data_IF_627855290732
#
_entry.id   IF_627855290732
#
_cell.length_a   1.000
_cell.length_b   1.000
_cell.length_c   1.000
_cell.angle_alpha   90.00
_cell.angle_beta   90.00
_cell.angle_gamma   90.00
#
_symmetry.space_group_name_H-M   'P 1'
#
loop_
_entity.id
_entity.type
_entity.pdbx_description
1 polymer ?
#
# COMPACT_ATOMS: atom_id res chain seq x y z
N UNK A 1 30.42 -13.14 30.13
CA UNK A 1 29.22 -12.26 29.76
C UNK A 1 30.37 -11.19 28.89
N UNK A 2 29.75 -11.39 27.48
CA UNK A 2 30.38 -10.66 26.07
C UNK A 2 28.61 -10.01 25.57
N UNK A 3 28.84 -8.79 25.41
CA UNK A 3 27.66 -8.23 24.66
C UNK A 3 27.04 -8.46 23.33
N UNK A 4 26.14 -9.15 23.05
CA UNK A 4 25.21 -7.85 22.26
C UNK A 4 25.86 -7.74 20.49
N UNK A 5 25.42 -8.74 19.63
CA UNK A 5 25.84 -8.75 18.40
C UNK A 5 25.57 -7.17 18.01
N UNK A 6 26.57 -7.23 16.39
CA UNK A 6 26.81 -6.21 15.87
C UNK A 6 25.18 -6.30 15.40
N UNK A 7 24.76 -5.30 15.33
CA UNK A 7 23.58 -5.31 14.54
C UNK A 7 23.80 -4.74 12.88
N UNK A 8 24.29 -5.52 12.26
CA UNK A 8 24.39 -4.84 10.81
C UNK A 8 23.18 -4.26 9.93
N UNK A 9 23.88 -3.17 9.99
CA UNK A 9 23.46 -2.19 9.02
C UNK A 9 22.17 -2.87 8.18
N UNK A 10 20.90 -2.28 9.13
CA UNK A 10 19.46 -2.15 8.68
C UNK A 10 19.85 -0.97 7.30
N UNK A 11 19.74 -1.99 6.36
CA UNK A 11 19.84 -0.55 4.85
C UNK A 11 18.81 0.28 5.45
N UNK A 12 18.82 1.47 4.07
CA UNK A 12 17.56 2.87 4.66
C UNK A 12 16.40 2.20 4.92
N UNK A 13 16.47 3.37 6.20
CA UNK A 13 14.83 3.11 6.42
C UNK A 13 13.71 2.98 5.55
N UNK A 14 12.55 2.59 4.92
CA UNK A 14 11.64 1.83 3.69
C UNK A 14 11.15 3.13 3.53
N UNK A 15 11.24 4.27 3.04
CA UNK A 15 10.65 5.63 2.56
C UNK A 15 9.04 5.20 3.01
N UNK A 16 8.80 5.45 4.08
CA UNK A 16 7.02 4.91 4.35
C UNK A 16 6.06 5.63 3.54
N UNK A 17 6.13 6.88 3.00
CA UNK A 17 5.78 8.17 2.41
C UNK A 17 5.55 7.52 0.70
N UNK A 18 6.52 6.85 -0.04
CA UNK A 18 7.28 6.96 -0.99
C UNK A 18 6.44 5.26 -1.38
N UNK A 19 6.37 4.23 -0.25
CA UNK A 19 5.63 3.04 -0.33
C UNK A 19 3.98 3.38 -0.39
N UNK A 20 3.08 4.20 0.55
CA UNK A 20 2.14 4.66 0.27
C UNK A 20 1.78 5.83 -0.71
N UNK A 21 1.79 6.12 -1.54
CA UNK A 21 2.33 6.35 -2.21
C UNK A 21 2.32 6.09 -3.84
N UNK A 22 3.13 4.91 -3.47
CA UNK A 22 3.27 3.19 -4.54
C UNK A 22 1.69 2.74 -4.39
N UNK A 23 0.91 2.72 -3.23
CA UNK A 23 0.03 1.53 -3.62
C UNK A 23 -1.20 2.54 -3.72
N UNK A 24 -1.10 3.96 -3.57
CA UNK A 24 -2.37 4.84 -3.92
C UNK A 24 -2.15 5.25 -5.48
N UNK A 25 -0.95 5.07 -5.87
CA UNK A 25 -0.82 5.59 -7.38
C UNK A 25 -1.75 4.15 -8.17
N UNK A 26 -1.18 3.04 -7.23
CA UNK A 26 -1.57 1.54 -8.20
C UNK A 26 -3.23 1.59 -8.15
N UNK A 27 -3.88 1.68 -6.83
CA UNK A 27 -5.08 2.15 -6.69
C UNK A 27 -6.30 3.11 -7.95
N UNK A 28 -5.54 4.01 -7.71
CA UNK A 28 -6.16 5.25 -8.49
C UNK A 28 -5.84 4.84 -10.36
N UNK A 29 -5.00 4.01 -10.62
CA UNK A 29 -4.66 3.74 -11.71
C UNK A 29 -5.10 2.15 -11.94
N UNK A 30 -5.73 1.23 -11.27
CA UNK A 30 -5.96 0.33 -11.52
C UNK A 30 -4.93 -0.60 -12.01
N UNK A 31 -3.85 0.05 -12.50
CA UNK A 31 -2.67 -0.69 -12.74
C UNK A 31 -2.27 -2.42 -12.25
N UNK A 32 -2.16 -3.20 -12.81
CA UNK A 32 -0.90 -4.63 -12.08
C UNK A 32 0.01 -3.61 -11.19
N UNK A 33 0.14 -4.71 -10.36
CA UNK A 33 1.45 -4.13 -9.22
C UNK A 33 2.53 -4.18 -9.72
N UNK A 34 2.64 -4.93 -10.83
CA UNK A 34 4.21 -5.10 -11.87
C UNK A 34 4.65 -3.89 -12.40
N UNK A 35 3.54 -3.51 -12.66
CA UNK A 35 3.63 -1.61 -13.56
C UNK A 35 3.91 -0.32 -12.73
N UNK A 36 3.42 -0.99 -11.44
CA UNK A 36 3.85 0.36 -10.82
C UNK A 36 5.52 0.94 -11.05
N UNK A 37 5.23 2.31 -11.38
CA UNK A 37 6.69 3.01 -11.50
C UNK A 37 7.71 2.75 -10.38
N UNK A 38 9.11 2.54 -11.05
CA UNK A 38 10.70 2.16 -10.28
C UNK A 38 10.83 3.32 -9.37
N UNK A 39 10.27 4.26 -9.70
CA UNK A 39 10.43 5.81 -9.08
C UNK A 39 10.02 5.64 -7.49
N UNK A 40 9.03 4.45 -7.25
CA UNK A 40 8.52 4.29 -6.17
C UNK A 40 9.58 2.89 -5.00
N UNK A 41 10.07 2.63 -5.80
CA UNK A 41 10.78 1.45 -5.47
C UNK A 41 10.19 -0.09 -6.16
N UNK A 42 10.98 -1.23 -5.75
CA UNK A 42 10.66 -2.73 -6.05
C UNK A 42 9.08 -2.63 -5.70
N UNK A 43 8.36 -2.80 -6.54
CA UNK A 43 7.07 -3.50 -6.86
C UNK A 43 6.59 -4.89 -5.77
N UNK A 44 7.85 -5.55 -5.53
CA UNK A 44 7.65 -6.39 -4.54
C UNK A 44 7.48 -6.15 -3.39
N UNK A 45 8.48 -5.14 -3.07
CA UNK A 45 8.40 -4.43 -1.75
C UNK A 45 7.28 -4.00 -1.27
N UNK A 46 6.72 -2.70 -2.51
CA UNK A 46 5.38 -2.06 -2.17
C UNK A 46 4.01 -3.11 -1.95
N UNK A 47 4.46 -4.28 -2.41
CA UNK A 47 3.05 -5.34 -2.38
C UNK A 47 3.30 -6.13 -0.85
N UNK A 48 4.70 -6.25 -0.84
CA UNK A 48 4.80 -7.03 0.15
C UNK A 48 4.08 -5.96 1.91
N UNK A 49 4.64 -4.53 1.72
CA UNK A 49 4.21 -3.56 2.67
C UNK A 49 2.50 -3.72 2.36
N UNK A 50 2.14 -3.37 1.40
CA UNK A 50 0.64 -3.68 1.28
C UNK A 50 -0.18 -4.31 2.09
N UNK A 51 0.74 -5.77 1.67
CA UNK A 51 0.07 -6.86 2.38
C UNK A 51 -0.16 -6.91 4.29
N UNK A 52 1.30 -6.38 4.43
CA UNK A 52 1.18 -6.37 5.80
C UNK A 52 -0.04 -5.34 6.28
N UNK A 53 -0.06 -4.35 5.73
CA UNK A 53 -1.01 -2.99 6.45
C UNK A 53 -2.55 -3.78 6.17
N UNK A 54 -2.80 -4.28 4.98
CA UNK A 54 -4.36 -4.70 4.60
C UNK A 54 -4.41 -5.77 5.85
N UNK A 55 -3.18 -6.93 6.34
CA UNK A 55 -3.63 -7.66 7.62
C UNK A 55 -3.44 -6.99 8.24
N UNK A 56 -2.79 -6.13 8.81
CA UNK A 56 -2.91 -5.42 10.14
C UNK A 56 -4.12 -4.61 10.46
N UNK A 57 -4.89 -3.95 9.39
CA UNK A 57 -6.14 -3.07 9.30
C UNK A 57 -5.30 -1.52 9.26
N UNK A 58 -4.11 -1.88 9.70
CA UNK A 58 -3.65 -0.11 9.22
C UNK A 58 -3.59 0.24 7.50
N UNK A 59 -3.58 -0.15 7.00
CA UNK A 59 -3.93 0.53 5.18
C UNK A 59 -5.59 1.02 5.45
N UNK A 60 -6.78 0.44 6.19
CA UNK A 60 -7.84 0.94 6.17
C UNK A 60 -8.07 2.07 7.22
N UNK A 61 -7.22 2.18 8.46
CA UNK A 61 -7.18 2.95 9.13
C UNK A 61 -6.57 4.74 8.30
N UNK A 62 -5.72 4.14 7.63
CA UNK A 62 -4.81 5.11 6.74
C UNK A 62 -5.64 6.02 5.82
N UNK A 63 -6.77 5.05 4.96
CA UNK A 63 -7.77 5.71 4.14
C UNK A 63 -8.74 6.10 4.93
N UNK A 64 -9.33 5.88 5.85
CA UNK A 64 -9.97 6.59 6.58
C UNK A 64 -9.48 8.07 6.47
N UNK A 65 -8.43 8.05 7.49
CA UNK A 65 -7.66 9.18 7.83
C UNK A 65 -8.14 10.18 6.65
N UNK A 66 -7.22 9.92 5.62
CA UNK A 66 -6.97 11.03 4.15
C UNK A 66 -8.45 11.14 3.54
N UNK A 67 -9.70 10.05 3.97
CA UNK A 67 -11.10 10.26 3.56
C UNK A 67 -11.29 11.77 3.99
N UNK A 68 -11.48 11.36 5.51
CA UNK A 68 -11.79 12.16 5.93
C UNK A 68 -11.19 13.60 6.12
N UNK A 69 -9.67 13.23 5.95
CA UNK A 69 -9.09 14.70 5.35
C UNK A 69 -9.24 15.46 4.36
N UNK A 70 -9.66 14.73 3.50
CA UNK A 70 -10.45 15.35 1.92
C UNK A 70 -11.15 15.72 2.06
N UNK A 71 -12.16 14.91 2.96
CA UNK A 71 -14.00 15.38 3.09
C UNK A 71 -13.57 16.84 3.89
N UNK A 72 -13.01 17.13 5.17
CA UNK A 72 -12.46 18.23 5.95
C UNK A 72 -12.08 19.92 4.86
N UNK A 73 -11.17 19.13 3.79
CA UNK A 73 -10.67 19.88 2.89
C UNK A 73 -11.82 20.76 1.84
N UNK A 74 -12.86 19.87 1.56
CA UNK A 74 -13.97 20.38 0.53
C UNK A 74 -13.48 19.72 -0.95
N UNK A 75 -12.60 18.56 -1.11
CA UNK A 75 -11.99 18.06 -1.82
C UNK A 75 -12.24 16.81 -2.19
N UNK A 76 -13.74 16.70 -2.69
CA UNK A 76 -14.75 15.11 -2.60
C UNK A 76 -14.16 15.08 -4.70
N UNK A 77 -13.27 14.31 -4.86
CA UNK A 77 -13.08 13.29 -5.79
C UNK A 77 -12.50 12.18 -5.29
N UNK A 78 -12.99 11.29 -4.27
CA UNK A 78 -12.82 10.42 -4.13
C UNK A 78 -13.83 8.95 -4.96
N UNK A 79 -14.47 8.93 -5.68
CA UNK A 79 -15.74 8.59 -6.56
C UNK A 79 -14.76 7.42 -7.31
N UNK A 80 -13.18 7.57 -7.45
CA UNK A 80 -12.83 6.29 -8.32
C UNK A 80 -12.42 5.28 -6.83
N UNK A 81 -11.97 5.74 -5.76
CA UNK A 81 -11.82 4.60 -4.42
C UNK A 81 -12.73 3.86 -3.80
N UNK A 82 -13.77 4.04 -4.45
CA UNK A 82 -15.08 2.92 -4.09
C UNK A 82 -14.47 1.55 -4.89
N UNK A 83 -13.82 1.52 -5.88
CA UNK A 83 -13.68 0.60 -7.17
C UNK A 83 -13.00 -0.37 -6.49
N UNK A 84 -14.04 -1.89 -6.10
CA UNK A 84 -14.15 -2.84 -6.29
C UNK A 84 -13.30 -3.75 -5.26
N UNK A 85 -13.71 -4.21 -4.26
CA UNK A 85 -14.03 -5.83 -3.32
C UNK A 85 -15.28 -6.76 -4.32
N UNK A 86 -14.60 -7.12 -5.54
CA UNK A 86 -15.09 -8.28 -5.90
C UNK A 86 -13.86 -9.63 -5.84
N UNK A 87 -13.96 -10.28 -4.80
CA UNK A 87 -13.42 -11.50 -5.03
C UNK A 87 -13.91 -12.49 -6.20
N UNK A 88 -13.34 -12.01 -7.27
CA UNK A 88 -13.73 -13.25 -8.70
C UNK A 88 -13.51 -14.77 -8.12
N UNK A 89 -14.44 -15.49 -7.35
CA UNK A 89 -14.04 -17.10 -7.51
C UNK A 89 -13.62 -17.21 -8.39
N UNK A 90 -12.76 -17.95 -8.73
CA UNK A 90 -12.36 -18.96 -9.96
C UNK A 90 -13.75 -20.10 -10.13
N UNK A 91 -14.22 -20.07 -11.21
CA UNK A 91 -14.91 -21.39 -11.42
C UNK A 91 -14.13 -22.48 -11.51
N UNK A 92 -14.42 -23.75 -10.58
CA UNK A 92 -13.31 -24.90 -11.37
C UNK A 92 -13.75 -25.72 -12.27
N UNK A 93 -13.28 -25.52 -13.11
CA UNK A 93 -13.72 -26.32 -14.40
C UNK A 93 -13.73 -27.85 -14.53
N UNK A 94 -13.83 -28.70 -14.58
CA UNK A 94 -14.41 -30.60 -14.35
C UNK A 94 -12.89 -31.01 -14.64
#
# INVERSE_FOLDING_TARGET
MEPLLPLGERGPIPDLRRQLDAVMWRFRTGSPWRDVPERYGSWSTVYGRFQIWATTGTFQALMEGMIAEAAARGQVDLSLVSVDSTVGRAPHHP
#
